data_IF_013466814352
#
_entry.id   IF_013466814352
#
_cell.length_a   1.000
_cell.length_b   1.000
_cell.length_c   1.000
_cell.angle_alpha   90.00
_cell.angle_beta   90.00
_cell.angle_gamma   90.00
#
_symmetry.space_group_name_H-M   'P 1'
#
loop_
_entity.id
_entity.type
_entity.pdbx_description
1 polymer ?
#
# COMPACT_ATOMS: atom_id res chain seq x y z
N UNK A 1 8.10 9.30 -11.94
CA UNK A 1 7.24 8.42 -10.82
C UNK A 1 6.57 9.79 -10.27
N UNK A 2 5.16 10.24 -10.17
CA UNK A 2 4.59 11.14 -9.01
C UNK A 2 4.49 10.79 -7.68
N UNK A 3 4.67 10.81 -7.32
CA UNK A 3 4.86 9.98 -5.78
C UNK A 3 3.82 10.69 -4.49
N UNK A 4 3.11 12.32 -4.77
CA UNK A 4 2.69 13.27 -4.43
C UNK A 4 0.88 12.45 -4.84
N UNK A 5 0.64 12.40 -6.35
CA UNK A 5 -0.58 11.59 -6.71
C UNK A 5 -0.68 10.29 -6.08
N UNK A 6 0.27 9.47 -5.97
CA UNK A 6 0.02 8.11 -4.92
C UNK A 6 -0.20 8.14 -3.80
N UNK A 7 0.20 9.47 -2.95
CA UNK A 7 -0.25 9.74 -1.20
C UNK A 7 -1.25 10.03 -1.26
N UNK A 8 -1.79 10.76 -2.19
CA UNK A 8 -3.60 11.03 -2.42
C UNK A 8 -4.76 9.95 -2.70
N UNK A 9 -3.88 8.86 -3.22
CA UNK A 9 -4.53 7.78 -3.77
C UNK A 9 -5.05 7.09 -2.76
N UNK A 10 -3.98 6.60 -1.63
CA UNK A 10 -3.84 5.83 -0.67
C UNK A 10 -4.17 6.60 0.58
N UNK A 11 -4.40 7.86 0.81
CA UNK A 11 -5.57 8.76 1.40
C UNK A 11 -7.01 8.66 1.14
N UNK A 12 -7.16 8.36 -0.11
CA UNK A 12 -8.24 8.11 -0.32
C UNK A 12 -9.12 6.72 -0.01
N UNK A 13 -7.94 5.53 -0.41
CA UNK A 13 -8.77 4.20 -0.13
C UNK A 13 -8.65 4.27 1.46
N UNK A 14 -7.73 4.65 2.20
CA UNK A 14 -7.67 4.72 3.58
C UNK A 14 -8.88 5.34 4.35
N UNK A 15 -9.70 6.99 3.68
CA UNK A 15 -10.46 7.15 4.08
C UNK A 15 -11.92 6.26 4.20
N UNK A 16 -11.97 5.96 2.61
CA UNK A 16 -12.55 4.85 1.89
C UNK A 16 -13.11 3.63 2.80
N UNK A 17 -12.24 3.32 3.01
CA UNK A 17 -11.95 1.97 3.72
C UNK A 17 -12.35 1.85 5.19
N UNK A 18 -12.24 2.69 6.21
CA UNK A 18 -12.47 3.22 7.59
C UNK A 18 -13.08 3.67 7.61
N UNK A 19 -14.34 4.51 6.59
CA UNK A 19 -15.71 4.45 6.47
C UNK A 19 -16.69 3.45 6.06
N UNK A 20 -16.12 2.53 5.43
CA UNK A 20 -17.08 1.00 5.05
C UNK A 20 -16.51 0.56 6.75
N UNK A 21 -15.82 0.06 6.86
CA UNK A 21 -15.36 -0.57 8.48
C UNK A 21 -16.51 -0.36 9.39
N UNK A 22 -17.26 -1.95 10.14
CA UNK A 22 -18.12 -1.77 11.55
C UNK A 22 -16.68 -1.77 12.69
N UNK A 23 -17.54 -0.88 13.42
CA UNK A 23 -16.68 -1.17 14.85
C UNK A 23 -16.16 -2.88 15.55
N UNK A 24 -14.89 -2.57 15.41
CA UNK A 24 -15.04 -4.37 15.61
C UNK A 24 -14.45 -5.68 14.13
N UNK A 25 -14.48 -4.79 13.30
CA UNK A 25 -13.99 -5.12 12.06
C UNK A 25 -12.81 -5.43 11.59
N UNK A 26 -11.75 -4.18 12.52
CA UNK A 26 -10.90 -3.65 12.18
C UNK A 26 -9.49 -5.00 11.50
N UNK A 27 -9.95 -6.32 11.76
CA UNK A 27 -8.81 -6.95 11.32
C UNK A 27 -9.25 -7.77 9.63
N UNK A 28 -10.75 -6.69 9.16
CA UNK A 28 -11.03 -6.76 7.60
C UNK A 28 -9.97 -5.46 7.13
N UNK A 29 -9.46 -5.38 7.63
CA UNK A 29 -9.08 -3.54 7.13
C UNK A 29 -8.11 -3.62 5.89
N UNK A 30 -8.42 -3.24 4.35
CA UNK A 30 -7.89 -3.32 3.34
C UNK A 30 -6.46 -2.18 3.45
N UNK A 31 -6.64 -1.36 4.41
CA UNK A 31 -5.78 -0.55 4.32
C UNK A 31 -5.36 0.52 5.94
N UNK A 32 -4.36 0.13 6.41
CA UNK A 32 -4.03 0.65 7.69
C UNK A 32 -3.04 2.31 7.56
N UNK A 33 -3.19 3.71 8.28
CA UNK A 33 -2.04 4.49 7.99
C UNK A 33 -2.10 4.27 9.83
N UNK A 34 -0.58 4.66 10.09
CA UNK A 34 0.35 5.31 10.71
C UNK A 34 1.34 6.08 10.45
N UNK A 35 1.12 7.85 11.67
CA UNK A 35 1.52 9.05 11.63
C UNK A 35 2.68 9.00 12.58
N UNK A 36 3.93 8.84 12.67
CA UNK A 36 5.09 9.54 13.46
C UNK A 36 5.04 11.18 12.86
N UNK A 37 6.28 10.90 14.06
CA UNK A 37 6.33 12.64 13.98
C UNK A 37 6.99 13.02 12.61
N UNK A 38 7.79 12.44 12.27
CA UNK A 38 8.28 12.35 10.58
C UNK A 38 8.21 11.74 9.33
N UNK A 39 7.21 11.08 9.49
CA UNK A 39 7.02 9.84 8.72
C UNK A 39 4.95 9.24 8.56
N UNK A 40 4.58 9.15 7.47
CA UNK A 40 3.25 8.96 7.32
C UNK A 40 3.56 7.38 6.45
N UNK A 41 2.90 6.29 7.39
CA UNK A 41 2.88 4.85 6.10
C UNK A 41 1.64 4.34 6.01
N UNK A 42 1.33 4.19 5.16
CA UNK A 42 0.27 3.15 5.03
C UNK A 42 0.47 1.69 4.49
N UNK A 43 -0.21 0.94 5.22
CA UNK A 43 0.08 -0.37 4.73
C UNK A 43 -1.44 -1.14 3.95
N UNK A 44 -1.24 -1.56 2.84
CA UNK A 44 -2.05 -2.50 2.09
C UNK A 44 -1.74 -3.83 2.46
N UNK A 45 -2.85 -4.63 3.49
CA UNK A 45 -3.09 -6.18 3.40
C UNK A 45 -3.77 -6.71 2.42
N UNK A 46 -3.80 -7.54 0.81
CA UNK A 46 -5.55 -8.03 0.55
C UNK A 46 -5.87 -9.37 1.01
N UNK A 47 -5.33 -9.50 2.40
CA UNK A 47 -5.92 -11.08 3.01
C UNK A 47 -5.77 -11.94 2.21
N UNK A 48 -5.30 -12.12 1.45
CA UNK A 48 -4.39 -13.14 0.53
C UNK A 48 -2.79 -13.68 0.68
N UNK A 49 -2.07 -12.62 1.56
CA UNK A 49 -0.85 -12.71 1.40
C UNK A 49 0.38 -11.39 1.30
N UNK A 50 -0.51 -10.67 0.34
CA UNK A 50 0.12 -10.23 -0.41
C UNK A 50 0.01 -8.78 0.48
N UNK A 51 1.19 -7.90 0.80
CA UNK A 51 1.34 -6.85 1.16
C UNK A 51 2.21 -5.61 0.75
N UNK A 52 1.64 -4.35 0.91
CA UNK A 52 2.51 -3.04 -0.05
C UNK A 52 2.19 -2.49 1.62
N UNK A 53 3.50 -1.66 1.20
CA UNK A 53 4.14 -1.09 2.58
C UNK A 53 4.48 0.39 1.89
N UNK A 54 3.86 1.09 2.20
CA UNK A 54 4.49 2.75 1.80
C UNK A 54 4.52 4.02 2.79
N UNK A 55 6.27 4.53 3.25
CA UNK A 55 6.44 5.05 4.22
C UNK A 55 7.01 6.76 3.13
N UNK A 56 6.27 7.69 3.33
CA UNK A 56 6.50 9.10 3.21
C UNK A 56 7.60 9.31 4.36
N UNK A 57 8.57 9.87 4.24
CA UNK A 57 9.81 10.47 5.09
C UNK A 57 9.71 11.99 4.40
N UNK A 58 10.55 12.63 5.09
CA UNK A 58 11.26 14.10 4.51
C UNK A 58 12.04 14.30 3.55
N UNK A 59 13.09 13.20 3.54
CA UNK A 59 14.06 12.80 2.78
C UNK A 59 13.52 11.97 1.40
N UNK A 60 12.59 10.72 1.21
CA UNK A 60 12.46 10.01 0.40
C UNK A 60 10.98 9.31 0.74
N UNK A 61 10.46 8.57 -0.38
CA UNK A 61 9.18 7.63 -0.71
C UNK A 61 9.90 6.00 -0.54
N UNK A 62 9.57 5.48 0.61
CA UNK A 62 10.06 3.89 0.99
C UNK A 62 9.11 3.06 0.15
N UNK A 63 8.98 2.10 -0.02
CA UNK A 63 8.08 1.25 -0.72
C UNK A 63 8.63 -0.64 -0.39
N UNK A 64 7.88 -1.12 0.37
CA UNK A 64 8.34 -2.43 0.49
C UNK A 64 6.94 -3.44 -0.12
N UNK A 65 7.40 -4.18 -0.92
CA UNK A 65 6.13 -5.34 -0.97
C UNK A 65 6.66 -6.79 -0.73
N UNK A 66 5.58 -7.63 -0.44
CA UNK A 66 5.73 -8.94 -0.50
C UNK A 66 4.58 -9.70 -1.01
N UNK A 67 5.04 -10.20 -2.12
CA UNK A 67 4.37 -11.24 -3.04
C UNK A 67 4.50 -12.41 -2.59
N UNK A 68 3.15 -13.10 -1.95
CA UNK A 68 3.17 -14.21 -1.43
C UNK A 68 3.77 -15.64 -2.53
N UNK A 69 3.14 -15.49 -3.88
CA UNK A 69 3.48 -16.22 -4.79
C UNK A 69 4.92 -16.10 -5.99
N UNK A 70 5.24 -15.08 -4.93
CA UNK A 70 6.69 -14.28 -5.90
C UNK A 70 7.87 -15.49 -5.38
N UNK A 71 8.74 -15.69 -6.43
CA UNK A 71 9.90 -16.79 -6.34
C UNK A 71 11.17 -16.03 -5.12
N UNK A 72 11.05 -14.93 -4.79
CA UNK A 72 11.77 -14.18 -3.78
C UNK A 72 11.86 -14.10 -2.99
N UNK A 73 10.10 -14.80 -2.18
CA UNK A 73 9.84 -15.11 -1.19
C UNK A 73 10.47 -16.22 -0.25
N UNK A 74 11.53 -15.94 0.82
CA UNK A 74 11.94 -16.65 1.77
C UNK A 74 10.79 -17.22 2.59
N UNK A 75 9.87 -17.35 2.85
CA UNK A 75 8.93 -17.99 3.66
C UNK A 75 8.22 -19.30 2.33
N UNK A 76 8.35 -19.32 1.82
CA UNK A 76 8.18 -20.47 0.26
C UNK A 76 9.00 -20.92 0.14
N UNK A 77 10.65 -20.98 0.32
CA UNK A 77 11.66 -21.29 -0.14
C UNK A 77 11.91 -22.60 0.69
N UNK A 78 12.70 -23.82 0.23
CA UNK A 78 12.78 -24.72 0.69
C UNK A 78 14.18 -24.87 1.72
N UNK A 79 14.96 -23.98 1.72
CA UNK A 79 15.94 -23.54 2.43
C UNK A 79 15.71 -22.02 2.28
N UNK A 80 15.91 -21.32 3.57
CA UNK A 80 16.44 -19.84 3.80
C UNK A 80 17.46 -19.04 3.22
N UNK A 81 17.61 -18.42 2.42
CA UNK A 81 18.75 -18.21 1.31
C UNK A 81 18.53 -16.50 2.15
N UNK A 82 19.43 -16.22 3.05
CA UNK A 82 19.15 -14.51 3.54
C UNK A 82 20.45 -13.74 2.64
N UNK A 83 20.80 -14.30 1.26
CA UNK A 83 21.38 -13.27 0.61
C UNK A 83 20.67 -12.76 -0.87
N UNK A 84 19.45 -13.40 -0.63
CA UNK A 84 18.10 -12.95 -1.68
C UNK A 84 17.23 -11.47 -0.71
N UNK A 85 17.45 -11.38 0.56
CA UNK A 85 17.00 -10.12 1.13
C UNK A 85 18.16 -9.13 1.45
N UNK A 86 19.22 -9.91 1.35
CA UNK A 86 20.78 -8.66 1.58
C UNK A 86 20.79 -8.17 -0.12
N UNK A 87 20.54 -8.78 -1.22
CA UNK A 87 20.34 -8.13 -2.30
C UNK A 87 19.41 -7.08 -2.26
N UNK A 88 18.41 -7.40 -1.79
CA UNK A 88 16.81 -6.24 -2.49
C UNK A 88 17.45 -5.06 -1.46
N UNK A 89 18.26 -4.94 -0.48
CA UNK A 89 17.87 -3.80 0.30
C UNK A 89 19.66 -3.40 -0.12
N UNK A 90 20.47 -3.57 -0.87
CA UNK A 90 22.11 -3.58 -1.25
C UNK A 90 21.71 -1.85 -1.46
N UNK A 91 22.52 -1.04 -0.95
CA UNK A 91 23.05 -0.08 -1.14
C UNK A 91 21.49 1.05 -0.67
N UNK A 92 20.98 0.70 0.41
CA UNK A 92 19.86 1.26 0.85
C UNK A 92 20.45 1.63 2.59
N UNK A 93 20.15 3.23 2.63
CA UNK A 93 20.84 4.08 3.36
C UNK A 93 20.61 3.26 4.94
N UNK A 94 20.98 3.00 5.66
CA UNK A 94 20.27 2.49 7.13
C UNK A 94 19.30 3.18 7.75
N UNK A 95 19.35 4.91 7.21
CA UNK A 95 18.24 5.06 8.10
C UNK A 95 16.75 4.68 7.30
N UNK A 96 16.74 4.41 6.56
CA UNK A 96 15.71 3.81 5.65
C UNK A 96 15.03 2.83 6.04
N UNK A 97 16.16 1.30 5.72
CA UNK A 97 15.96 0.22 5.99
C UNK A 97 15.78 0.07 7.56
N UNK A 98 16.02 0.86 8.53
CA UNK A 98 15.84 0.79 9.90
C UNK A 98 14.10 1.12 10.35
N UNK A 99 13.83 1.73 9.49
CA UNK A 99 12.16 1.56 9.22
C UNK A 99 11.31 1.18 9.40
N UNK A 100 11.79 -0.25 9.11
CA UNK A 100 11.06 -1.87 9.23
C UNK A 100 11.92 -2.36 10.25
N UNK A 101 11.01 -3.29 10.78
CA UNK A 101 11.24 -4.41 11.28
C UNK A 101 11.86 -5.11 10.97
N UNK A 102 12.87 -6.16 12.03
CA UNK A 102 13.53 -7.50 11.38
C UNK A 102 12.66 -8.25 10.52
N UNK A 103 11.36 -8.73 10.90
CA UNK A 103 10.19 -9.78 10.36
C UNK A 103 9.85 -8.91 9.03
N UNK A 104 9.50 -8.09 9.17
CA UNK A 104 9.36 -6.89 7.88
C UNK A 104 10.17 -6.75 6.86
N UNK A 105 11.21 -6.85 6.98
CA UNK A 105 12.57 -7.15 5.70
C UNK A 105 12.58 -8.33 5.60
N UNK A 106 12.49 -9.49 6.23
CA UNK A 106 12.01 -10.59 6.36
C UNK A 106 10.60 -11.06 5.06
N UNK A 107 10.16 -10.46 5.05
CA UNK A 107 8.66 -10.61 4.35
C UNK A 107 9.02 -9.31 2.98
N UNK A 108 10.03 -9.32 2.61
CA UNK A 108 10.29 -8.37 1.50
C UNK A 108 10.08 -9.40 0.02
N UNK A 109 9.74 -9.13 -1.01
CA UNK A 109 10.13 -9.55 -1.89
C UNK A 109 10.67 -8.41 -3.37
N UNK A 110 10.16 -7.08 -2.77
CA UNK A 110 10.70 -5.73 -3.82
C UNK A 110 11.07 -5.06 -2.79
N UNK A 111 11.92 -4.19 -2.76
CA UNK A 111 12.18 -2.98 -2.25
C UNK A 111 12.66 -1.51 -2.94
N UNK A 112 11.82 -0.59 -3.18
CA UNK A 112 11.88 0.78 -3.77
C UNK A 112 12.07 2.21 -2.85
N UNK A 113 13.46 2.65 -2.94
CA UNK A 113 12.96 3.65 -2.28
C UNK A 113 13.61 5.04 -3.51
N UNK A 114 12.35 6.29 -3.09
CA UNK A 114 12.19 7.19 -4.35
C UNK A 114 13.20 8.29 -3.40
N UNK A 115 14.31 8.89 -3.68
CA UNK A 115 14.43 10.29 -3.30
C UNK A 115 14.96 11.49 -4.13
N UNK A 116 14.19 11.45 -5.19
CA UNK A 116 14.21 12.47 -6.81
C UNK A 116 14.56 11.45 -7.71
N UNK A 117 15.37 10.37 -7.89
CA UNK A 117 14.95 9.04 -8.60
C UNK A 117 14.32 7.85 -7.86
N UNK A 118 14.10 6.75 -8.86
CA UNK A 118 13.62 5.78 -8.44
C UNK A 118 14.94 4.62 -8.28
N UNK A 119 15.20 3.73 -7.03
CA UNK A 119 15.93 3.38 -7.16
C UNK A 119 15.06 1.60 -6.91
N UNK A 120 15.68 0.30 -7.40
CA UNK A 120 15.67 -0.48 -7.01
C UNK A 120 16.36 -1.99 -7.59
N UNK A 121 16.66 -3.14 -6.69
CA UNK A 121 17.47 -4.07 -7.08
C UNK A 121 16.66 -4.94 -7.53
N UNK A 122 16.63 -5.38 -8.76
CA UNK A 122 16.68 -6.80 -9.12
C UNK A 122 17.13 -7.89 -8.88
N UNK A 123 16.87 -8.92 -8.09
CA UNK A 123 17.70 -10.29 -7.57
C UNK A 123 17.02 -11.07 -8.79
N UNK A 124 18.28 -11.30 -9.95
CA UNK A 124 18.25 -12.28 -10.48
C UNK A 124 17.27 -12.04 -11.58
N UNK A 125 17.35 -10.19 -11.60
CA UNK A 125 16.13 -9.87 -12.73
C UNK A 125 14.77 -10.07 -12.59
N UNK A 126 14.07 -10.75 -11.20
CA UNK A 126 13.14 -10.90 -10.82
C UNK A 126 12.70 -9.31 -10.39
N UNK A 127 11.35 -8.45 -10.05
CA UNK A 127 10.86 -7.50 -9.79
C UNK A 127 10.11 -7.39 -8.98
N UNK A 128 10.15 -8.44 -8.09
CA UNK A 128 9.68 -9.15 -6.57
C UNK A 128 7.94 -8.92 -6.57
N UNK A 129 7.30 -8.95 -7.19
CA UNK A 129 5.85 -8.47 -7.84
C UNK A 129 5.46 -6.97 -7.72
N UNK A 130 5.68 -5.85 -8.39
CA UNK A 130 5.71 -4.75 -8.39
C UNK A 130 4.30 -4.27 -8.90
N UNK A 131 3.69 -5.49 -8.90
CA UNK A 131 2.27 -5.50 -9.71
C UNK A 131 1.37 -4.85 -8.45
N UNK A 132 1.57 -5.14 -7.33
CA UNK A 132 1.06 -4.35 -5.69
C UNK A 132 1.30 -2.63 -6.17
N UNK A 133 1.76 -2.71 -6.49
CA UNK A 133 2.03 -1.05 -7.12
C UNK A 133 0.71 -0.47 -7.46
N UNK A 134 0.10 -1.23 -7.56
CA UNK A 134 -1.62 -0.99 -8.85
C UNK A 134 -2.01 -0.51 -7.30
N UNK A 135 -2.13 -0.19 -6.21
CA UNK A 135 -3.15 -0.10 -4.92
C UNK A 135 -2.27 1.62 -5.32
N UNK A 136 -1.34 2.20 -5.72
CA UNK A 136 -0.84 3.06 -5.54
C UNK A 136 -1.57 3.86 -6.82
N UNK A 137 -2.87 4.02 -7.19
CA UNK A 137 -3.53 4.31 -8.17
C UNK A 137 -3.24 6.00 -8.89
N UNK A 138 -2.66 5.92 -10.23
CA UNK A 138 -2.01 6.65 -11.12
C UNK A 138 -3.16 7.73 -11.61
N UNK A 139 -4.12 7.48 -11.66
CA UNK A 139 -5.59 7.86 -12.21
C UNK A 139 -6.71 7.34 -11.44
N UNK A 140 -8.02 8.29 -11.36
CA UNK A 140 -8.85 8.21 -10.99
C UNK A 140 -9.63 7.02 -11.41
N UNK A 141 -9.95 6.93 -12.47
CA UNK A 141 -10.47 5.89 -13.18
C UNK A 141 -10.30 3.93 -12.60
N UNK A 142 -9.10 4.24 -12.69
CA UNK A 142 -7.91 3.09 -11.93
C UNK A 142 -8.94 2.82 -10.54
N UNK A 143 -8.51 3.91 -9.42
CA UNK A 143 -9.26 3.81 -8.63
C UNK A 143 -10.43 3.37 -8.08
N UNK A 144 -11.66 4.10 -9.15
CA UNK A 144 -13.01 3.91 -9.18
C UNK A 144 -13.31 2.48 -9.64
N UNK A 145 -12.88 1.75 -10.28
CA UNK A 145 -12.78 0.99 -10.79
C UNK A 145 -12.36 -0.28 -9.91
N UNK A 146 -11.26 -0.55 -9.20
CA UNK A 146 -10.89 -1.15 -8.04
C UNK A 146 -11.52 -1.01 -6.66
N UNK A 147 -12.30 0.23 -6.36
CA UNK A 147 -13.04 0.18 -5.10
C UNK A 147 -14.41 -0.37 -5.10
N UNK A 148 -15.08 0.15 -6.24
CA UNK A 148 -16.18 -0.48 -7.22
C UNK A 148 -16.07 -2.25 -6.75
N UNK A 149 -14.94 -2.67 -7.85
CA UNK A 149 -14.92 -4.11 -7.66
C UNK A 149 -14.38 -4.78 -6.45
N UNK A 150 -13.94 -4.38 -5.69
CA UNK A 150 -13.30 -4.37 -4.09
C UNK A 150 -14.18 -4.58 -3.01
N UNK A 151 -15.22 -3.16 -3.16
CA UNK A 151 -16.12 -3.60 -1.90
C UNK A 151 -17.57 -4.39 -2.72
N UNK A 152 -17.87 -4.25 -3.88
CA UNK A 152 -18.91 -4.90 -4.45
C UNK A 152 -20.06 -3.63 -4.49
N UNK A 153 -19.74 -2.44 -4.06
CA UNK A 153 -20.62 -1.61 -3.93
C UNK A 153 -20.39 -0.15 -4.98
N UNK A 154 -21.34 -0.16 -5.79
CA UNK A 154 -21.66 1.08 -6.94
C UNK A 154 -21.66 2.37 -6.26
N UNK A 155 -20.62 2.15 -5.90
CA UNK A 155 -20.26 4.55 -5.64
C UNK A 155 -20.81 5.34 -6.13
N UNK A 156 -20.95 6.37 -6.38
CA UNK A 156 -21.51 7.91 -6.88
C UNK A 156 -19.96 8.10 -7.45
N UNK A 157 -19.64 8.28 -8.52
CA UNK A 157 -18.51 8.94 -9.51
C UNK A 157 -18.46 9.89 -8.60
N UNK A 158 -19.16 10.95 -8.47
CA UNK A 158 -18.67 12.10 -7.81
C UNK A 158 -18.66 12.97 -6.57
N UNK A 159 -18.82 11.42 -5.90
CA UNK A 159 -18.32 11.21 -4.56
C UNK A 159 -16.77 10.70 -4.33
N UNK A 160 -17.03 9.70 -5.30
CA UNK A 160 -15.33 8.96 -5.42
C UNK A 160 -14.33 9.68 -6.03
N UNK A 161 -14.35 10.70 -7.01
CA UNK A 161 -13.97 12.03 -7.45
C UNK A 161 -13.37 13.10 -6.26
N UNK A 162 -14.43 13.20 -5.60
CA UNK A 162 -14.08 14.18 -4.21
C UNK A 162 -13.09 13.76 -3.53
N UNK A 163 -13.42 12.31 -3.19
CA UNK A 163 -12.14 11.54 -2.17
C UNK A 163 -11.18 11.80 -2.80
N UNK A 164 -11.30 11.23 -4.11
CA UNK A 164 -9.79 11.02 -4.75
C UNK A 164 -9.21 12.35 -5.17
N UNK A 165 -9.56 13.34 -5.08
CA UNK A 165 -8.82 14.10 -5.64
C UNK A 165 -8.26 15.67 -4.28
N UNK A 166 -9.56 15.77 -3.46
CA UNK A 166 -9.82 16.11 -2.37
C UNK A 166 -8.96 15.76 -1.15
N UNK A 167 -9.23 13.87 -0.73
CA UNK A 167 -9.25 13.50 0.22
C UNK A 167 -10.06 13.78 1.87
N UNK A 168 -11.40 14.34 1.10
CA UNK A 168 -12.35 14.39 1.92
C UNK A 168 -13.56 13.52 1.90
N UNK A 169 -13.71 12.74 2.56
CA UNK A 169 -15.68 12.32 2.70
C UNK A 169 -16.31 13.28 3.75
N UNK A 170 -17.48 13.82 3.63
CA UNK A 170 -18.50 14.13 4.44
C UNK A 170 -19.27 13.14 5.50
N UNK A 171 -19.60 13.98 6.42
CA UNK A 171 -20.55 13.00 7.47
C UNK A 171 -21.41 12.57 6.15
N UNK A 172 -22.11 13.21 6.12
CA UNK A 172 -23.55 12.59 4.92
C UNK A 172 -22.91 11.45 4.19
N UNK A 173 -21.61 12.17 3.42
CA UNK A 173 -21.37 10.10 2.56
C UNK A 173 -21.16 9.15 3.17
N UNK A 174 -20.55 9.55 4.16
CA UNK A 174 -20.24 8.01 5.12
C UNK A 174 -21.59 7.79 5.43
N UNK A 175 -22.72 8.69 6.12
CA UNK A 175 -23.89 7.64 6.24
C UNK A 175 -24.73 7.52 5.18
N UNK A 176 -24.71 7.77 3.70
CA UNK A 176 -25.14 7.37 2.05
C UNK A 176 -24.30 5.44 2.24
N UNK A 177 -23.01 5.67 2.51
CA UNK A 177 -22.34 4.64 2.15
C UNK A 177 -22.68 3.28 3.03
N UNK A 178 -22.51 3.82 4.49
CA UNK A 178 -23.50 2.77 5.28
C UNK A 178 -24.73 2.08 5.21
N UNK A 179 -25.58 3.31 4.77
CA UNK A 179 -26.76 2.05 4.12
C UNK A 179 -26.60 1.51 3.02
N UNK A 180 -25.75 1.74 2.46
CA UNK A 180 -25.59 0.60 0.75
C UNK A 180 -24.99 -0.89 1.77
N UNK A 181 -24.39 -0.66 2.63
CA UNK A 181 -23.59 -1.58 3.72
C UNK A 181 -24.96 -3.00 4.24
N UNK A 182 -26.25 -2.31 4.32
CA UNK A 182 -27.37 -2.83 4.94
C UNK A 182 -28.34 -2.76 4.49
N UNK A 183 -28.56 -3.41 2.74
CA UNK A 183 -29.64 -3.46 1.66
C UNK A 183 -29.20 -4.45 1.42
#
# INVERSE_FOLDING_TARGET
MNWGNKKASLEALYLLDSALLEPGEEYLRLISKTKNENSLRYKVDNGQGDLLDVIFTQDAVLIRGFDHENELNQFSASIWDQSVIDKIYEGVEPKFSSLFSSKERDQTTFFIWYDGAEHQNLVGGNNGGRWLLAYTFDSFDKFSEFVKGYYEINFDDDMLKKLYEGGELSQEDIKILKNKLTN
#
